data_IF_661467112817
#
_entry.id   IF_661467112817
#
_cell.length_a   1.000
_cell.length_b   1.000
_cell.length_c   1.000
_cell.angle_alpha   90.00
_cell.angle_beta   90.00
_cell.angle_gamma   90.00
#
_symmetry.space_group_name_H-M   'P 1'
#
loop_
_entity.id
_entity.type
_entity.pdbx_description
1 polymer ?
#
# COMPACT_ATOMS: atom_id res chain seq x y z
N UNK A 1 -34.54 3.86 12.04
CA UNK A 1 -32.96 3.80 12.02
C UNK A 1 -32.07 2.37 12.62
N UNK A 2 -31.77 1.56 11.45
CA UNK A 2 -31.24 0.22 11.48
C UNK A 2 -30.31 0.38 12.31
N UNK A 3 -29.68 -0.32 13.42
CA UNK A 3 -28.12 -0.16 13.70
C UNK A 3 -27.59 -1.91 12.69
N UNK A 4 -26.72 -1.92 12.51
CA UNK A 4 -25.97 -2.98 11.33
C UNK A 4 -24.68 -3.83 12.66
N UNK A 5 -25.90 -4.42 13.05
CA UNK A 5 -24.22 -5.56 13.58
C UNK A 5 -23.93 -6.28 12.74
N UNK A 6 -23.25 -6.45 11.97
CA UNK A 6 -22.12 -6.85 11.86
C UNK A 6 -21.25 -8.18 12.63
N UNK A 7 -21.86 -9.43 12.99
CA UNK A 7 -21.27 -10.32 13.76
C UNK A 7 -20.76 -11.13 12.56
N UNK A 8 -19.38 -11.80 12.26
CA UNK A 8 -18.59 -12.42 11.97
C UNK A 8 -17.73 -13.70 12.99
N UNK A 9 -18.81 -14.61 13.15
CA UNK A 9 -18.43 -15.80 14.02
C UNK A 9 -16.97 -16.78 12.86
N UNK A 10 -15.58 -16.55 13.38
CA UNK A 10 -15.10 -18.14 12.51
C UNK A 10 -14.89 -18.77 13.77
N UNK A 11 -16.07 -20.42 13.02
CA UNK A 11 -15.47 -21.34 14.14
C UNK A 11 -14.13 -22.42 13.86
N UNK A 12 -13.49 -22.27 13.99
CA UNK A 12 -11.99 -23.12 13.75
C UNK A 12 -12.33 -24.54 14.29
N UNK A 13 -12.49 -25.34 13.29
CA UNK A 13 -12.58 -26.58 13.45
C UNK A 13 -11.46 -27.70 13.39
N UNK A 14 -10.97 -28.65 14.93
CA UNK A 14 -10.04 -28.84 14.74
C UNK A 14 -9.48 -30.21 13.79
N UNK A 15 -8.20 -30.04 13.06
CA UNK A 15 -7.22 -30.98 12.11
C UNK A 15 -7.55 -32.31 13.09
N UNK A 16 -7.78 -33.34 12.73
CA UNK A 16 -7.53 -34.55 13.46
C UNK A 16 -7.05 -35.74 12.55
N UNK A 17 -5.48 -35.67 12.61
CA UNK A 17 -4.56 -36.95 11.82
C UNK A 17 -4.95 -38.34 11.82
N UNK A 18 -4.99 -38.71 10.49
CA UNK A 18 -4.65 -40.12 10.58
C UNK A 18 -5.04 -40.77 8.91
N UNK A 19 -3.84 -41.79 8.59
CA UNK A 19 -2.54 -42.34 8.79
C UNK A 19 -2.32 -42.78 7.45
N UNK A 20 -0.73 -42.82 7.10
CA UNK A 20 -0.23 -43.18 5.83
C UNK A 20 -0.66 -44.70 5.34
N UNK A 21 -0.63 -44.96 4.26
CA UNK A 21 -0.09 -46.42 3.40
C UNK A 21 -0.82 -46.16 2.38
N UNK A 22 0.50 -46.57 1.04
CA UNK A 22 -0.02 -47.10 -0.17
C UNK A 22 -0.67 -47.48 -0.67
N UNK A 23 -1.08 -47.03 -2.08
CA UNK A 23 -0.53 -48.66 -3.35
C UNK A 23 -0.91 -47.01 -4.62
N UNK A 24 -0.36 -47.60 -5.57
CA UNK A 24 -0.16 -46.62 -7.10
C UNK A 24 -1.38 -46.91 -8.12
N UNK A 25 -2.39 -45.73 -8.53
CA UNK A 25 -2.89 -45.85 -9.86
C UNK A 25 -2.42 -44.53 -10.45
N UNK A 26 -2.02 -44.01 -11.34
CA UNK A 26 -2.09 -42.94 -12.20
C UNK A 26 -3.44 -42.43 -12.98
N UNK A 27 -4.60 -41.76 -12.46
CA UNK A 27 -5.05 -41.17 -13.38
C UNK A 27 -5.03 -39.42 -12.66
N UNK A 28 -5.36 -38.45 -13.87
CA UNK A 28 -4.88 -36.92 -13.65
C UNK A 28 -6.51 -36.83 -12.99
N UNK A 29 -6.01 -36.08 -11.97
CA UNK A 29 -7.10 -35.61 -10.57
C UNK A 29 -6.94 -34.38 -11.30
N UNK A 30 -8.05 -33.88 -11.65
CA UNK A 30 -8.10 -32.48 -11.85
C UNK A 30 -8.38 -31.82 -10.34
N UNK A 31 -7.90 -31.33 -9.59
CA UNK A 31 -7.54 -30.97 -8.61
C UNK A 31 -8.83 -30.58 -8.13
N UNK A 32 -10.15 -31.00 -7.90
CA UNK A 32 -11.37 -29.92 -7.33
C UNK A 32 -10.27 -29.11 -6.33
N UNK A 33 -11.00 -27.71 -6.29
CA UNK A 33 -10.61 -27.36 -4.88
C UNK A 33 -11.24 -27.45 -3.63
N UNK A 34 -10.41 -27.76 -3.14
CA UNK A 34 -10.74 -28.39 -1.14
C UNK A 34 -12.70 -28.13 -0.87
N UNK A 35 -12.98 -27.58 -1.44
CA UNK A 35 -13.81 -26.04 -0.86
C UNK A 35 -15.07 -25.71 -1.29
N UNK A 36 -15.32 -27.00 -2.88
CA UNK A 36 -16.39 -26.90 -3.62
C UNK A 36 -17.61 -27.67 -3.32
N UNK A 37 -18.96 -27.68 -2.96
CA UNK A 37 -19.52 -28.17 -2.07
C UNK A 37 -20.43 -29.24 -3.06
N UNK A 38 -20.61 -30.85 -2.49
CA UNK A 38 -20.73 -31.90 -3.12
C UNK A 38 -22.01 -31.49 -3.47
N UNK A 39 -22.49 -32.13 -4.91
CA UNK A 39 -23.51 -31.54 -5.77
C UNK A 39 -24.82 -32.33 -4.98
N UNK A 40 -24.94 -33.37 -4.04
CA UNK A 40 -26.21 -33.40 -2.97
C UNK A 40 -26.15 -32.54 -2.46
N UNK A 41 -25.32 -31.98 -1.79
CA UNK A 41 -25.37 -30.71 -0.83
C UNK A 41 -26.19 -29.45 -1.65
N UNK A 42 -26.54 -29.03 -3.37
CA UNK A 42 -26.74 -28.02 -3.58
C UNK A 42 -28.15 -28.55 -4.32
N UNK A 43 -28.77 -27.79 -4.31
CA UNK A 43 -30.57 -27.82 -5.55
C UNK A 43 -30.59 -27.62 -6.47
N UNK A 44 -29.15 -27.97 -7.16
CA UNK A 44 -28.64 -27.37 -8.84
C UNK A 44 -28.89 -29.09 -9.26
N UNK A 45 -29.62 -29.00 -10.63
CA UNK A 45 -29.51 -30.10 -11.33
C UNK A 45 -28.11 -30.52 -12.06
N UNK A 46 -28.10 -31.87 -12.90
CA UNK A 46 -26.75 -32.31 -12.57
C UNK A 46 -26.10 -31.07 -14.14
N UNK A 47 -27.18 -31.36 -14.72
CA UNK A 47 -26.48 -29.99 -15.58
C UNK A 47 -26.10 -28.76 -15.18
N UNK A 48 -26.69 -27.78 -14.54
CA UNK A 48 -26.25 -26.52 -14.04
C UNK A 48 -25.22 -27.06 -13.18
N UNK A 49 -24.85 -28.09 -12.31
CA UNK A 49 -23.86 -28.15 -10.87
C UNK A 49 -22.47 -28.10 -12.04
N UNK A 50 -22.47 -29.05 -13.41
CA UNK A 50 -21.29 -29.31 -14.02
C UNK A 50 -21.09 -28.06 -14.60
N UNK A 51 -21.99 -27.18 -14.94
CA UNK A 51 -21.95 -25.78 -15.77
C UNK A 51 -21.07 -24.79 -15.05
N UNK A 52 -21.20 -24.83 -13.56
CA UNK A 52 -20.69 -24.13 -12.54
C UNK A 52 -19.29 -24.27 -12.31
N UNK A 53 -19.36 -25.66 -12.45
CA UNK A 53 -18.21 -26.17 -11.71
C UNK A 53 -16.64 -25.93 -12.62
N UNK A 54 -17.59 -26.22 -14.30
CA UNK A 54 -16.66 -25.66 -15.23
C UNK A 54 -15.80 -24.48 -15.41
N UNK A 55 -17.23 -23.62 -14.87
CA UNK A 55 -16.71 -22.24 -14.84
C UNK A 55 -15.79 -21.78 -13.66
N UNK A 56 -16.29 -22.53 -12.53
CA UNK A 56 -15.28 -21.84 -11.75
C UNK A 56 -13.62 -22.69 -11.67
N UNK A 57 -13.93 -23.77 -12.56
CA UNK A 57 -12.36 -24.69 -12.91
C UNK A 57 -11.64 -23.52 -13.43
N UNK A 58 -12.21 -22.67 -14.89
CA UNK A 58 -11.59 -21.85 -15.20
C UNK A 58 -11.30 -20.78 -14.62
N UNK A 59 -11.72 -20.22 -13.95
CA UNK A 59 -11.01 -18.96 -13.09
C UNK A 59 -9.57 -19.19 -12.43
N UNK A 60 -9.90 -20.55 -11.74
CA UNK A 60 -8.86 -21.22 -11.04
C UNK A 60 -7.05 -21.43 -11.80
N UNK A 61 -7.22 -22.16 -12.90
CA UNK A 61 -6.20 -22.61 -13.98
C UNK A 61 -6.32 -21.19 -15.24
N UNK A 62 -5.27 -19.97 -14.98
CA UNK A 62 -5.03 -19.32 -16.31
C UNK A 62 -4.08 -19.94 -17.48
N UNK A 63 -4.13 -21.03 -17.69
CA UNK A 63 -3.26 -21.64 -19.10
C UNK A 63 -4.13 -22.19 -19.77
N UNK A 64 -4.52 -21.34 -20.70
CA UNK A 64 -4.89 -21.41 -21.93
C UNK A 64 -5.83 -19.91 -22.69
N UNK A 65 -5.80 -18.82 -22.93
CA UNK A 65 -6.78 -18.49 -23.54
C UNK A 65 -5.79 -16.99 -23.83
N UNK A 66 -4.74 -16.94 -25.54
CA UNK A 66 -4.53 -15.99 -26.06
C UNK A 66 -5.61 -14.72 -26.06
N UNK A 67 -4.49 -13.29 -25.41
CA UNK A 67 -5.34 -12.50 -24.91
C UNK A 67 -5.87 -11.76 -24.41
N UNK A 68 -4.95 -11.83 -22.85
CA UNK A 68 -4.91 -10.33 -22.16
C UNK A 68 -3.80 -10.60 -21.05
N UNK A 69 -2.57 -10.56 -21.97
CA UNK A 69 -1.41 -10.21 -21.15
C UNK A 69 -1.85 -9.41 -20.15
N UNK A 70 -1.72 -8.91 -18.92
CA UNK A 70 -1.55 -8.11 -17.80
C UNK A 70 -1.90 -9.01 -16.46
N UNK A 71 -0.82 -9.81 -16.68
CA UNK A 71 -0.79 -10.54 -15.07
C UNK A 71 -0.02 -9.83 -14.67
N UNK A 72 -0.29 -8.81 -13.65
CA UNK A 72 0.80 -7.85 -12.71
C UNK A 72 1.83 -8.57 -11.96
N UNK A 73 2.73 -8.64 -12.33
CA UNK A 73 3.86 -8.75 -11.95
C UNK A 73 3.88 -7.83 -10.92
N UNK A 74 3.85 -8.43 -9.36
CA UNK A 74 4.15 -7.63 -9.14
C UNK A 74 4.98 -6.71 -8.99
N UNK A 75 5.10 -5.25 -9.38
CA UNK A 75 5.79 -4.24 -10.25
C UNK A 75 7.00 -3.75 -8.82
N UNK A 76 8.31 -4.10 -8.65
CA UNK A 76 8.79 -3.57 -7.48
C UNK A 76 8.69 -2.31 -7.30
N UNK A 77 8.42 -1.92 -6.27
CA UNK A 77 7.91 0.05 -6.20
C UNK A 77 8.79 0.60 -6.48
N UNK A 78 9.04 1.50 -7.51
CA UNK A 78 10.31 2.25 -7.70
C UNK A 78 10.72 3.58 -6.43
N UNK A 79 11.75 3.86 -6.55
CA UNK A 79 12.91 4.52 -5.59
C UNK A 79 12.28 5.99 -5.49
N UNK A 80 11.68 5.92 -3.95
CA UNK A 80 11.58 7.66 -3.61
C UNK A 80 11.83 8.66 -3.70
N UNK A 81 12.05 9.47 -4.11
CA UNK A 81 12.57 10.89 -4.93
C UNK A 81 12.37 11.85 -3.04
N UNK A 82 13.12 12.64 -2.84
CA UNK A 82 13.16 13.39 -1.68
C UNK A 82 13.53 14.76 -2.41
N UNK A 83 12.48 15.58 -1.76
CA UNK A 83 12.87 16.96 -1.59
C UNK A 83 13.25 17.53 -0.83
N UNK A 84 14.10 18.52 -1.17
CA UNK A 84 14.46 19.54 -0.25
C UNK A 84 13.48 20.20 0.63
N UNK A 85 13.47 20.74 1.96
CA UNK A 85 12.32 21.60 1.90
C UNK A 85 12.57 23.33 1.11
N UNK A 86 13.78 23.52 0.77
CA UNK A 86 13.83 24.64 0.44
C UNK A 86 12.84 24.74 -1.38
N UNK A 87 13.01 23.38 -1.95
CA UNK A 87 13.08 23.22 -3.55
C UNK A 87 11.35 22.98 -3.74
N UNK A 88 10.62 22.60 -2.12
CA UNK A 88 9.31 22.31 -2.09
C UNK A 88 8.66 23.77 -2.28
N UNK A 89 9.54 24.59 -1.03
CA UNK A 89 8.79 26.10 -1.26
C UNK A 89 8.85 26.96 -2.28
N UNK A 90 10.18 26.66 -2.91
CA UNK A 90 9.94 27.20 -4.45
C UNK A 90 9.11 26.49 -5.18
N UNK A 91 8.83 25.49 -5.61
CA UNK A 91 7.87 24.86 -6.18
C UNK A 91 6.35 25.03 -5.83
N UNK A 92 6.20 25.04 -4.55
CA UNK A 92 4.75 25.47 -4.12
C UNK A 92 4.52 26.99 -4.00
N UNK A 93 5.54 27.93 -4.40
CA UNK A 93 5.31 28.87 -4.51
C UNK A 93 5.15 29.63 -6.27
N UNK A 94 5.71 28.62 -7.30
CA UNK A 94 5.39 29.39 -8.34
C UNK A 94 4.26 28.59 -8.89
N UNK A 95 3.73 27.15 -8.04
CA UNK A 95 2.46 26.64 -8.95
C UNK A 95 1.44 27.18 -8.06
N UNK A 96 1.45 28.24 -7.26
CA UNK A 96 0.40 29.33 -6.33
C UNK A 96 0.31 30.47 -7.27
N UNK A 97 0.81 30.50 -7.98
CA UNK A 97 1.23 31.81 -8.49
C UNK A 97 0.95 31.41 -10.60
N UNK A 98 1.53 30.43 -10.87
CA UNK A 98 1.28 30.04 -12.31
C UNK A 98 0.90 29.40 -12.82
N UNK A 99 0.21 28.23 -11.73
CA UNK A 99 -0.59 27.02 -12.25
C UNK A 99 0.69 25.83 -11.95
N UNK A 100 0.06 24.02 -11.44
CA UNK A 100 0.85 23.36 -11.54
C UNK A 100 1.37 23.18 -13.52
N UNK A 101 0.64 23.03 -14.27
CA UNK A 101 1.36 22.57 -15.56
C UNK A 101 2.69 23.57 -15.83
N UNK A 102 2.69 24.66 -15.42
CA UNK A 102 3.32 25.57 -15.76
C UNK A 102 4.95 25.43 -15.11
N UNK A 103 4.26 24.78 -13.76
CA UNK A 103 4.84 24.73 -12.98
C UNK A 103 5.87 23.51 -12.94
N UNK A 104 5.64 22.52 -13.77
CA UNK A 104 6.38 21.16 -14.42
C UNK A 104 7.11 21.70 -15.52
N UNK A 105 6.81 22.22 -16.27
CA UNK A 105 7.61 22.53 -17.35
C UNK A 105 8.75 23.61 -17.29
N UNK A 106 8.69 24.53 -15.83
CA UNK A 106 9.62 25.03 -15.19
C UNK A 106 10.39 24.33 -14.62
N UNK A 107 10.29 23.77 -13.56
CA UNK A 107 10.83 22.36 -13.14
C UNK A 107 11.67 21.49 -13.53
N UNK A 108 11.28 21.01 -15.22
CA UNK A 108 11.64 20.05 -15.71
C UNK A 108 13.04 19.91 -16.11
N UNK A 109 13.60 21.02 -15.87
CA UNK A 109 15.77 20.80 -16.20
C UNK A 109 15.83 20.43 -14.61
N UNK A 110 15.45 20.97 -13.64
CA UNK A 110 16.09 20.68 -11.74
C UNK A 110 15.41 19.69 -11.51
N UNK A 111 14.56 19.34 -12.00
CA UNK A 111 13.83 18.14 -11.35
C UNK A 111 13.03 17.51 -12.43
N UNK A 112 13.59 16.43 -13.42
CA UNK A 112 12.88 15.76 -14.56
C UNK A 112 12.33 14.85 -14.06
N UNK A 113 12.15 14.14 -12.67
CA UNK A 113 10.89 13.07 -12.59
C UNK A 113 9.84 13.76 -11.73
N UNK A 114 9.92 15.51 -11.27
CA UNK A 114 8.60 15.94 -10.99
C UNK A 114 6.80 15.47 -11.89
N UNK A 115 6.50 14.90 -10.58
CA UNK A 115 4.99 14.59 -11.15
C UNK A 115 3.98 15.64 -10.60
N UNK A 116 2.82 16.18 -11.67
CA UNK A 116 2.17 16.47 -10.96
C UNK A 116 1.27 16.75 -9.59
N UNK A 117 1.41 15.56 -9.93
CA UNK A 117 0.23 14.76 -7.99
C UNK A 117 1.30 15.65 -6.90
N UNK A 118 2.88 15.60 -7.23
CA UNK A 118 3.48 16.33 -6.20
C UNK A 118 3.78 18.01 -5.66
N UNK A 119 3.35 18.44 -7.18
CA UNK A 119 3.24 19.76 -7.63
C UNK A 119 2.21 20.33 -6.60
N UNK A 120 0.80 19.24 -7.15
CA UNK A 120 -1.20 19.81 -6.26
C UNK A 120 -0.39 19.88 -5.07
N UNK A 121 0.52 18.96 -4.37
CA UNK A 121 0.83 18.44 -2.84
C UNK A 121 1.55 19.40 -2.11
N UNK A 122 2.65 20.40 -2.76
CA UNK A 122 3.39 20.83 -2.51
C UNK A 122 2.75 22.28 -2.64
N UNK A 123 1.77 22.77 -3.51
CA UNK A 123 0.94 23.78 -3.73
C UNK A 123 -0.04 24.22 -2.49
N UNK A 124 -0.87 22.56 -2.14
CA UNK A 124 -1.82 23.12 -0.93
C UNK A 124 -0.96 22.87 0.07
N UNK A 125 0.45 22.66 0.43
CA UNK A 125 1.22 22.57 1.70
C UNK A 125 1.49 23.99 1.93
N UNK A 126 2.05 24.43 0.74
CA UNK A 126 1.66 26.83 0.43
C UNK A 126 1.23 27.20 1.17
N UNK A 127 -0.17 26.96 0.37
CA UNK A 127 -0.97 27.57 0.45
C UNK A 127 -1.68 27.22 2.44
N UNK A 128 -1.45 26.30 2.92
CA UNK A 128 -1.89 25.81 4.64
C UNK A 128 -1.17 26.87 5.16
N UNK A 129 0.11 26.84 5.19
CA UNK A 129 1.07 27.35 5.38
C UNK A 129 1.06 28.93 5.72
N UNK A 130 0.60 30.05 4.28
CA UNK A 130 0.48 31.13 3.76
C UNK A 130 -0.97 31.33 4.80
N UNK A 131 -1.85 30.92 5.06
CA UNK A 131 -2.99 30.72 5.85
C UNK A 131 -2.51 30.61 7.33
N UNK A 132 -1.84 29.52 8.05
CA UNK A 132 -1.10 29.66 9.15
C UNK A 132 -0.53 31.14 9.63
N UNK A 133 0.08 31.38 8.81
CA UNK A 133 0.90 33.08 8.69
C UNK A 133 0.10 34.04 9.19
N UNK A 134 -0.60 34.18 7.97
CA UNK A 134 -1.82 35.31 7.88
C UNK A 134 -2.85 35.17 9.30
N UNK A 135 -2.98 34.20 9.87
CA UNK A 135 -3.98 34.08 10.78
C UNK A 135 -2.63 34.46 12.22
N UNK A 136 -1.85 34.43 12.11
CA UNK A 136 -0.34 35.41 13.09
C UNK A 136 -0.60 36.64 13.25
N UNK A 137 -1.04 36.99 11.97
CA UNK A 137 -0.58 38.60 11.90
C UNK A 137 0.22 39.04 10.72
N UNK A 138 1.03 37.82 10.15
CA UNK A 138 2.02 38.74 9.35
C UNK A 138 1.72 38.04 8.14
N UNK A 139 1.02 39.57 7.54
CA UNK A 139 0.42 39.66 6.23
C UNK A 139 1.82 39.76 5.22
N UNK A 140 2.89 39.51 5.36
CA UNK A 140 3.56 39.70 4.41
C UNK A 140 4.86 38.40 4.73
N UNK A 141 4.37 37.39 5.14
CA UNK A 141 4.91 35.81 4.90
C UNK A 141 5.53 35.54 3.83
N UNK A 142 6.85 35.18 3.78
CA UNK A 142 7.31 34.46 3.07
C UNK A 142 7.77 33.40 2.89
N UNK A 143 7.01 32.07 2.73
CA UNK A 143 7.55 31.10 3.07
C UNK A 143 8.82 30.12 2.57
N UNK A 144 9.71 30.34 3.46
CA UNK A 144 10.95 30.23 2.48
C UNK A 144 11.49 28.31 2.62
N UNK A 145 10.96 27.80 3.88
CA UNK A 145 11.10 26.59 3.73
C UNK A 145 9.70 25.21 4.00
N UNK A 146 9.34 24.64 3.43
CA UNK A 146 8.55 23.93 3.54
C UNK A 146 8.72 22.21 4.48
N UNK A 147 8.89 22.50 5.94
CA UNK A 147 9.67 21.15 6.58
C UNK A 147 8.63 19.60 6.48
N UNK A 148 9.27 18.75 5.74
CA UNK A 148 8.76 17.64 5.65
C UNK A 148 8.02 17.10 7.21
N UNK A 149 6.90 16.42 7.40
CA UNK A 149 6.02 16.41 8.22
C UNK A 149 6.53 15.05 8.72
N UNK A 150 7.18 14.94 9.97
CA UNK A 150 7.37 13.27 10.48
C UNK A 150 6.15 12.31 10.58
N UNK A 151 6.79 11.07 9.67
CA UNK A 151 5.82 10.35 9.19
C UNK A 151 5.32 9.07 10.32
N UNK A 152 4.34 8.75 10.52
CA UNK A 152 3.64 7.86 11.05
C UNK A 152 2.95 8.34 12.59
N UNK A 153 3.05 7.46 13.98
CA UNK A 153 2.43 7.81 14.99
C UNK A 153 3.34 8.56 15.56
N UNK A 154 2.98 9.75 16.33
CA UNK A 154 3.83 10.06 17.26
C UNK A 154 4.56 9.54 18.49
N UNK A 155 5.49 9.70 18.52
CA UNK A 155 6.41 9.05 20.12
C UNK A 155 5.78 9.43 21.11
N UNK A 156 4.88 8.42 21.90
CA UNK A 156 4.93 8.93 23.34
C UNK A 156 5.67 9.33 24.19
N UNK A 157 5.99 8.67 24.27
CA UNK A 157 7.71 8.96 25.45
C UNK A 157 8.63 10.24 25.26
N UNK A 158 8.38 10.90 23.68
CA UNK A 158 8.93 12.33 23.40
C UNK A 158 10.52 12.11 23.96
N UNK A 159 11.07 12.81 25.18
CA UNK A 159 12.56 13.07 25.02
C UNK A 159 12.88 11.35 25.29
N UNK A 160 12.17 10.88 26.36
CA UNK A 160 12.59 9.64 27.12
C UNK A 160 13.18 8.19 25.35
N UNK A 161 12.09 8.64 24.56
CA UNK A 161 12.67 7.89 23.25
C UNK A 161 13.95 8.28 22.79
N UNK A 162 14.79 9.30 23.08
CA UNK A 162 15.87 9.95 22.91
C UNK A 162 16.74 9.08 23.40
N UNK A 163 16.75 9.18 24.53
CA UNK A 163 17.43 8.55 25.55
C UNK A 163 17.84 6.88 25.27
N UNK A 164 16.53 6.28 25.12
CA UNK A 164 16.02 5.34 24.97
C UNK A 164 17.05 4.26 23.94
N UNK A 165 16.94 5.19 22.39
CA UNK A 165 17.37 5.49 21.45
C UNK A 165 19.09 5.32 21.33
N UNK A 166 19.47 5.85 22.13
CA UNK A 166 21.12 6.29 22.41
C UNK A 166 21.64 5.01 23.24
N UNK A 167 20.86 4.90 24.12
CA UNK A 167 21.18 3.32 25.24
C UNK A 167 21.43 2.25 24.20
N UNK A 168 20.17 1.96 23.63
CA UNK A 168 19.79 0.97 22.24
C UNK A 168 21.39 0.95 21.52
N UNK A 169 21.11 1.48 20.80
CA UNK A 169 22.56 2.31 19.77
C UNK A 169 24.05 1.87 20.21
N UNK A 170 23.65 2.36 21.77
CA UNK A 170 25.38 2.17 22.29
C UNK A 170 25.88 0.65 23.17
N UNK A 171 24.86 0.04 22.91
CA UNK A 171 24.86 -1.56 23.60
C UNK A 171 25.03 -2.60 21.81
N UNK A 172 24.21 -1.97 20.68
CA UNK A 172 24.43 -2.71 19.39
C UNK A 172 25.80 -2.41 19.33
N UNK A 173 26.21 -1.25 19.33
CA UNK A 173 27.72 -0.89 18.92
C UNK A 173 28.79 -1.31 19.30
N UNK A 174 28.35 -1.77 20.76
CA UNK A 174 29.59 -2.52 21.86
C UNK A 174 29.45 -3.98 21.26
N UNK A 175 28.22 -4.58 21.18
CA UNK A 175 28.49 -5.94 20.55
C UNK A 175 28.81 -6.15 19.41
N UNK A 176 29.10 -5.38 18.25
CA UNK A 176 29.69 -5.67 17.02
C UNK A 176 30.97 -6.03 17.10
N UNK A 177 31.79 -5.59 18.07
CA UNK A 177 33.05 -6.02 17.98
C UNK A 177 33.66 -7.16 18.82
N UNK A 178 32.91 -8.15 19.27
CA UNK A 178 33.26 -9.42 19.86
C UNK A 178 33.19 -10.93 19.09
N UNK A 179 33.55 -9.95 17.66
CA UNK A 179 33.43 -11.29 16.88
C UNK A 179 34.79 -11.41 16.17
#
# INVERSE_FOLDING_TARGET
>A
MSLFRCGFTVQNKKVMERPNNSDASEDLEIAVPAYFPSQESTSLGNVEYFAVESSVASLVNPHSNEGSSTTSAARKRGKYQHYSAETCAKIGKYASENGNSKAINHFKEELPTLKESTVRTLKRAYEKRLREEKKKGNTDATVIAIPSDTRGRPPILCDLDSISISLLRSIRSRQRWSS
#
